data_IF_367307396801
#
_entry.id   IF_367307396801
#
_cell.length_a   1.000
_cell.length_b   1.000
_cell.length_c   1.000
_cell.angle_alpha   90.00
_cell.angle_beta   90.00
_cell.angle_gamma   90.00
#
_symmetry.space_group_name_H-M   'P 1'
#
loop_
_entity.id
_entity.type
_entity.pdbx_description
1 polymer ?
#
# COMPACT_ATOMS: atom_id res chain seq x y z
N UNK A 1 21.17 -4.21 -2.39
CA UNK A 1 20.64 -2.17 -1.78
C UNK A 1 19.43 -1.80 -1.95
N UNK A 2 18.93 -1.21 -0.88
CA UNK A 2 17.65 -0.86 -0.99
C UNK A 2 17.39 0.31 -1.47
N UNK A 3 16.85 -0.09 -2.36
CA UNK A 3 15.92 1.06 -3.39
C UNK A 3 15.48 2.12 -2.95
N UNK A 4 16.15 2.98 -4.07
CA UNK A 4 15.80 4.45 -3.40
C UNK A 4 14.36 4.84 -3.17
N UNK A 5 14.13 5.73 -2.05
CA UNK A 5 12.75 5.98 -1.26
C UNK A 5 11.54 5.90 -2.23
N UNK A 6 11.76 6.77 -2.92
CA UNK A 6 11.45 7.30 -4.46
C UNK A 6 10.52 6.49 -5.25
N UNK A 7 11.36 4.89 -5.54
CA UNK A 7 10.89 4.08 -6.04
C UNK A 7 9.92 3.64 -5.55
N UNK A 8 9.88 3.19 -3.84
CA UNK A 8 9.18 2.22 -3.17
C UNK A 8 7.92 3.19 -2.93
N UNK A 9 7.86 4.87 -3.22
CA UNK A 9 6.53 5.63 -3.10
C UNK A 9 6.08 5.06 -4.45
N UNK A 10 6.39 5.09 -5.43
CA UNK A 10 6.06 4.98 -6.98
C UNK A 10 5.29 3.33 -6.75
N UNK A 11 6.09 2.51 -6.62
CA UNK A 11 5.56 1.02 -6.74
C UNK A 11 4.49 0.65 -5.57
N UNK A 12 4.12 1.67 -4.52
CA UNK A 12 3.32 1.31 -3.29
C UNK A 12 2.24 2.25 -3.29
N UNK A 13 2.20 3.14 -4.84
CA UNK A 13 1.42 3.98 -5.14
C UNK A 13 1.02 3.83 -6.72
N UNK A 14 1.42 2.68 -6.95
CA UNK A 14 0.90 2.35 -9.07
C UNK A 14 -0.60 2.19 -9.12
N UNK A 15 -1.58 1.88 -7.93
CA UNK A 15 -2.67 2.34 -7.93
C UNK A 15 -3.15 3.65 -7.85
N UNK A 16 -2.52 3.98 -6.93
CA UNK A 16 -3.21 5.62 -7.34
C UNK A 16 -3.19 6.55 -8.29
N UNK A 17 -1.66 6.24 -8.89
CA UNK A 17 -1.24 6.84 -10.50
C UNK A 17 -2.38 6.08 -11.49
N UNK A 18 -2.54 4.78 -11.10
CA UNK A 18 -3.75 4.04 -12.30
C UNK A 18 -5.15 4.70 -12.28
N UNK A 19 -5.75 5.21 -10.87
CA UNK A 19 -6.84 6.06 -11.07
C UNK A 19 -6.82 7.63 -11.11
N UNK A 20 -5.75 8.24 -11.16
CA UNK A 20 -5.54 9.07 -11.51
C UNK A 20 -5.47 9.32 -12.90
N UNK A 21 -4.55 8.45 -14.18
CA UNK A 21 -4.37 7.98 -15.24
C UNK A 21 -6.19 7.83 -16.00
N UNK A 22 -6.71 6.96 -15.49
CA UNK A 22 -7.82 6.61 -15.29
C UNK A 22 -8.96 8.00 -15.64
N UNK A 23 -8.62 9.02 -14.93
CA UNK A 23 -9.68 10.04 -14.28
C UNK A 23 -9.21 11.48 -15.67
N UNK A 24 -7.99 11.47 -16.12
CA UNK A 24 -7.37 12.23 -17.13
C UNK A 24 -8.19 11.37 -18.17
N UNK A 25 -7.72 10.26 -18.76
CA UNK A 25 -8.44 9.53 -20.00
C UNK A 25 -9.97 9.53 -19.89
N UNK A 26 -10.51 9.75 -18.76
CA UNK A 26 -12.26 9.97 -18.78
C UNK A 26 -12.82 11.59 -19.10
N UNK A 27 -11.68 12.06 -18.53
CA UNK A 27 -11.79 13.75 -19.10
C UNK A 27 -11.53 13.85 -20.58
N UNK A 28 -10.33 13.14 -21.16
CA UNK A 28 -10.18 13.97 -22.23
C UNK A 28 -10.82 13.31 -23.82
N UNK A 29 -12.18 11.94 -22.81
CA UNK A 29 -13.18 11.85 -24.04
C UNK A 29 -14.01 13.12 -24.24
N UNK A 30 -14.16 13.59 -25.28
CA UNK A 30 -15.27 14.93 -26.21
C UNK A 30 -16.43 14.70 -25.70
N UNK A 31 -17.21 14.45 -24.23
CA UNK A 31 -18.83 13.91 -24.60
C UNK A 31 -19.57 15.25 -24.58
N UNK A 32 -18.98 16.57 -24.58
CA UNK A 32 -19.15 17.83 -24.80
C UNK A 32 -19.99 17.29 -26.75
N UNK A 33 -19.36 16.83 -27.55
CA UNK A 33 -19.46 16.62 -28.88
C UNK A 33 -20.65 16.38 -29.24
N UNK A 34 -21.14 15.17 -27.86
CA UNK A 34 -22.56 14.59 -28.32
C UNK A 34 -23.94 15.02 -27.90
N UNK A 35 -23.82 16.15 -26.32
CA UNK A 35 -24.66 16.40 -25.73
C UNK A 35 -23.84 17.69 -24.45
N UNK A 36 -24.35 18.31 -24.21
CA UNK A 36 -23.69 19.40 -23.23
C UNK A 36 -24.04 18.71 -21.61
N UNK A 37 -25.49 18.05 -21.58
CA UNK A 37 -25.37 17.70 -20.48
C UNK A 37 -24.84 16.48 -20.09
N UNK A 38 -23.93 15.84 -20.85
CA UNK A 38 -23.41 14.43 -20.30
C UNK A 38 -21.73 15.12 -19.56
N UNK A 39 -21.28 16.29 -19.53
CA UNK A 39 -20.39 17.14 -19.35
C UNK A 39 -20.70 16.83 -17.43
N UNK A 40 -21.92 17.06 -16.78
CA UNK A 40 -22.24 16.98 -15.63
C UNK A 40 -22.29 15.89 -14.71
N UNK A 41 -22.28 14.46 -15.49
CA UNK A 41 -22.34 12.98 -15.07
C UNK A 41 -20.73 13.13 -15.06
N UNK A 42 -20.05 13.41 -16.11
CA UNK A 42 -18.35 13.22 -16.29
C UNK A 42 -17.52 13.35 -15.88
N UNK A 43 -18.02 15.08 -15.35
CA UNK A 43 -16.86 15.71 -14.09
C UNK A 43 -17.42 14.62 -12.71
N UNK A 44 -18.80 14.71 -12.36
CA UNK A 44 -18.91 14.02 -11.51
C UNK A 44 -18.42 12.59 -11.20
N UNK A 45 -18.08 11.84 -12.22
CA UNK A 45 -17.06 10.63 -12.13
C UNK A 45 -15.56 11.01 -11.90
N UNK A 46 -15.39 12.06 -12.81
CA UNK A 46 -13.87 12.12 -12.94
C UNK A 46 -13.26 12.53 -11.62
N UNK A 47 -14.23 13.58 -10.49
CA UNK A 47 -13.88 13.91 -9.50
C UNK A 47 -14.37 12.69 -8.38
N UNK A 48 -15.06 11.85 -8.70
CA UNK A 48 -15.21 10.60 -7.72
C UNK A 48 -13.77 10.53 -7.54
N UNK A 49 -13.38 9.83 -8.67
CA UNK A 49 -12.05 8.46 -9.26
C UNK A 49 -10.70 9.81 -8.37
N UNK A 50 -11.07 11.02 -8.80
CA UNK A 50 -9.52 11.75 -8.03
C UNK A 50 -9.40 11.90 -6.56
N UNK A 51 -10.88 12.01 -6.06
CA UNK A 51 -10.86 11.67 -4.46
C UNK A 51 -11.03 10.33 -3.88
N UNK A 52 -11.16 9.50 -4.64
CA UNK A 52 -10.46 7.75 -3.99
C UNK A 52 -9.17 8.21 -4.20
N UNK A 53 -8.02 8.54 -5.45
CA UNK A 53 -7.06 8.50 -5.74
C UNK A 53 -6.15 9.51 -4.33
N UNK A 54 -6.60 10.41 -4.01
CA UNK A 54 -6.36 11.56 -3.14
C UNK A 54 -6.34 10.67 -1.80
N UNK A 55 -7.37 10.25 -1.40
CA UNK A 55 -7.72 9.21 -0.23
C UNK A 55 -6.54 8.39 0.03
N UNK A 56 -6.03 7.25 -1.25
CA UNK A 56 -4.74 5.94 -1.22
C UNK A 56 -3.47 6.87 -1.02
N UNK A 57 -3.53 8.04 -1.44
CA UNK A 57 -2.10 8.72 -1.28
C UNK A 57 -2.15 9.19 -0.08
N UNK A 58 -3.06 9.74 0.86
CA UNK A 58 -3.13 10.23 2.38
C UNK A 58 -2.68 9.09 3.40
N UNK A 59 -3.04 7.77 2.28
CA UNK A 59 -2.34 6.69 3.62
C UNK A 59 -0.63 6.51 3.27
N UNK A 60 -0.12 7.21 2.58
CA UNK A 60 1.28 7.11 2.49
C UNK A 60 1.89 6.69 4.10
N UNK A 61 1.70 7.77 4.68
CA UNK A 61 2.56 7.67 6.02
C UNK A 61 2.65 6.03 6.91
N UNK A 62 1.03 5.49 6.92
CA UNK A 62 0.86 4.29 7.13
C UNK A 62 1.38 3.29 6.42
N UNK A 63 1.14 3.29 4.60
CA UNK A 63 2.30 2.02 4.49
C UNK A 63 3.83 2.34 4.82
N UNK A 64 4.04 3.64 5.08
CA UNK A 64 6.00 3.80 5.25
C UNK A 64 6.09 2.90 6.80
N UNK A 65 5.15 3.32 7.94
CA UNK A 65 5.16 3.30 9.41
C UNK A 65 5.04 1.53 8.90
N UNK A 66 4.52 0.75 8.57
CA UNK A 66 4.13 -0.75 8.15
C UNK A 66 5.05 -1.45 7.56
N UNK A 67 6.32 -1.00 6.28
CA UNK A 67 7.19 -0.96 6.07
C UNK A 67 8.25 -0.82 7.17
N UNK A 68 8.37 -0.20 7.49
CA UNK A 68 9.59 -0.05 8.69
C UNK A 68 9.89 -0.93 9.85
N UNK A 69 8.66 -1.14 10.28
CA UNK A 69 8.45 -2.09 10.79
C UNK A 69 8.66 -3.72 10.62
N UNK A 70 8.07 -3.88 9.06
CA UNK A 70 8.23 -5.27 8.61
C UNK A 70 9.77 -4.89 8.49
N UNK A 71 10.33 -4.44 7.65
CA UNK A 71 12.04 -4.21 7.23
C UNK A 71 12.59 -4.24 8.49
N UNK A 72 12.11 -3.96 9.94
CA UNK A 72 13.20 -3.85 11.25
C UNK A 72 13.34 -5.09 11.58
N UNK A 73 11.99 -5.94 11.74
CA UNK A 73 11.58 -7.12 12.71
C UNK A 73 12.68 -8.42 11.68
N UNK A 74 12.72 -8.16 10.44
CA UNK A 74 13.27 -9.26 9.58
C UNK A 74 14.51 -8.76 8.98
N UNK A 75 15.48 -7.46 9.59
CA UNK A 75 16.25 -7.42 9.24
C UNK A 75 18.03 -7.91 9.95
N UNK A 76 17.45 -8.57 10.79
CA UNK A 76 18.34 -9.48 11.52
C UNK A 76 18.08 -11.12 11.25
N UNK A 77 16.67 -11.86 11.50
CA UNK A 77 16.40 -12.81 11.62
C UNK A 77 14.97 -12.82 10.62
N UNK A 78 14.82 -13.88 9.78
CA UNK A 78 13.73 -13.92 9.07
C UNK A 78 12.78 -14.25 10.09
N UNK A 79 11.74 -14.13 9.83
CA UNK A 79 10.06 -13.86 10.31
C UNK A 79 8.87 -14.09 9.60
N UNK A 80 8.53 -15.46 9.03
CA UNK A 80 7.64 -15.59 8.07
C UNK A 80 6.21 -15.09 8.75
N UNK A 81 5.75 -15.47 10.04
CA UNK A 81 5.09 -15.44 10.55
C UNK A 81 4.57 -13.32 10.62
N UNK A 82 5.41 -12.55 10.93
CA UNK A 82 4.99 -11.61 10.50
C UNK A 82 4.62 -10.55 9.47
N UNK A 83 4.76 -11.73 7.89
CA UNK A 83 4.20 -11.39 7.06
C UNK A 83 2.74 -11.92 6.69
N UNK A 84 2.10 -12.99 7.41
CA UNK A 84 1.02 -13.28 7.35
C UNK A 84 -0.03 -12.50 7.13
N UNK A 85 -0.40 -11.81 8.01
CA UNK A 85 -1.61 -10.76 7.76
C UNK A 85 -1.27 -9.61 6.70
N UNK A 86 -0.14 -9.32 6.36
CA UNK A 86 -0.04 -8.66 4.91
C UNK A 86 0.28 -9.56 3.75
N UNK A 87 0.26 -10.61 3.49
CA UNK A 87 -0.12 -11.27 2.45
C UNK A 87 -1.64 -11.68 2.09
N UNK A 88 -2.32 -11.78 3.35
CA UNK A 88 -3.87 -11.95 3.41
C UNK A 88 -4.62 -10.79 2.40
N UNK A 89 -3.90 -9.60 2.59
CA UNK A 89 -4.44 -7.96 1.57
C UNK A 89 -3.39 -7.88 0.54
N UNK A 90 -4.60 -7.40 -0.81
CA UNK A 90 -3.58 -6.85 -1.71
C UNK A 90 -2.79 -5.86 -1.86
N UNK A 91 -2.92 -4.75 -1.06
CA UNK A 91 -2.21 -3.62 -0.85
C UNK A 91 -0.73 -4.51 0.26
N UNK A 92 -0.94 -5.24 0.88
CA UNK A 92 -0.06 -5.66 1.87
C UNK A 92 0.83 -6.57 0.79
N UNK A 93 0.60 -7.52 0.11
CA UNK A 93 1.19 -8.18 -1.08
C UNK A 93 1.65 -7.43 -1.63
N UNK A 94 2.14 -6.46 -2.43
CA UNK A 94 3.17 -5.29 -2.81
C UNK A 94 3.69 -4.84 -1.65
N UNK A 95 3.12 -4.51 -0.41
CA UNK A 95 4.40 -4.11 0.64
C UNK A 95 5.19 -5.36 0.80
N UNK A 96 5.23 -6.42 1.32
CA UNK A 96 5.88 -7.79 1.75
C UNK A 96 6.85 -7.81 0.49
N UNK A 97 6.17 -8.04 -0.86
CA UNK A 97 7.07 -8.03 -2.37
C UNK A 97 8.64 -6.96 -2.16
N UNK A 98 7.94 -5.73 -1.40
CA UNK A 98 9.05 -4.34 -1.94
C UNK A 98 9.83 -4.55 -0.49
N UNK A 99 9.82 -5.32 0.76
CA UNK A 99 10.65 -5.29 2.02
C UNK A 99 11.39 -6.53 1.38
N UNK A 100 10.46 -7.74 1.12
CA UNK A 100 11.63 -8.80 0.69
C UNK A 100 12.90 -8.64 -0.49
N UNK A 101 12.60 -7.37 -1.45
CA UNK A 101 13.29 -6.78 -2.44
C UNK A 101 14.48 -6.04 -1.67
N UNK A 102 14.32 -5.68 -0.42
CA UNK A 102 15.07 -4.83 -0.13
C UNK A 102 15.66 -5.46 1.02
N UNK A 103 15.23 -6.13 1.67
CA UNK A 103 15.93 -7.49 2.55
C UNK A 103 17.18 -8.56 1.82
N UNK A 104 16.92 -8.50 0.14
CA UNK A 104 17.68 -9.36 -0.29
C UNK A 104 17.22 -11.14 -0.53
N UNK A 105 15.72 -10.99 -0.23
CA UNK A 105 15.07 -12.09 -0.06
C UNK A 105 14.00 -12.23 -0.69
N UNK A 106 14.04 -12.13 -2.46
CA UNK A 106 13.19 -11.77 -3.30
C UNK A 106 12.51 -13.62 -3.15
N UNK A 107 12.96 -14.52 -3.53
CA UNK A 107 12.70 -15.90 -4.08
C UNK A 107 12.12 -16.73 -2.51
N UNK A 108 11.69 -16.16 -1.26
CA UNK A 108 11.28 -16.13 0.03
C UNK A 108 9.86 -15.85 -0.28
N UNK A 109 9.19 -14.88 -1.30
CA UNK A 109 7.49 -14.19 -1.51
C UNK A 109 7.45 -15.36 -2.16
N UNK A 110 7.89 -16.65 -2.67
CA UNK A 110 7.17 -17.80 -3.56
C UNK A 110 6.66 -18.58 -2.12
N UNK A 111 8.05 -18.61 -1.45
CA UNK A 111 7.69 -19.61 -0.43
C UNK A 111 6.34 -19.15 0.39
N UNK A 112 6.20 -17.86 0.81
CA UNK A 112 5.21 -17.04 1.54
C UNK A 112 4.13 -16.84 1.08
N UNK A 113 3.48 -16.72 -0.37
CA UNK A 113 2.88 -17.04 -1.08
C UNK A 113 2.06 -18.45 -1.26
N UNK A 114 2.97 -19.68 -0.82
CA UNK A 114 2.29 -21.20 -0.72
C UNK A 114 1.67 -20.96 0.49
N UNK A 115 2.50 -20.04 1.46
CA UNK A 115 2.24 -20.92 2.69
C UNK A 115 0.79 -19.93 3.17
N UNK A 116 0.44 -18.29 3.00
CA UNK A 116 -0.62 -17.86 3.18
C UNK A 116 -1.19 -17.71 2.29
N UNK A 117 -1.53 -18.51 0.88
CA UNK A 117 -1.99 -18.34 0.24
C UNK A 117 -3.55 -18.42 0.81
N UNK A 118 -4.36 -17.05 0.65
CA UNK A 118 -6.02 -17.38 0.25
C UNK A 118 -6.79 -18.08 -0.40
N UNK A 119 -7.26 -19.11 0.22
CA UNK A 119 -8.83 -19.32 -0.88
C UNK A 119 -9.21 -18.27 -1.12
N UNK A 120 -9.92 -18.89 -2.57
CA UNK A 120 -10.67 -17.90 -3.47
C UNK A 120 -11.33 -17.03 -2.99
N UNK A 121 -12.70 -17.82 -2.19
CA UNK A 121 -13.92 -17.84 -1.49
C UNK A 121 -13.35 -16.81 -0.36
N UNK A 122 -12.21 -16.97 0.51
CA UNK A 122 -11.45 -15.62 1.46
C UNK A 122 -11.20 -14.71 0.52
N UNK A 123 -10.33 -14.74 -0.54
CA UNK A 123 -9.88 -13.70 -1.01
C UNK A 123 -10.83 -12.61 -1.65
N UNK A 124 -11.90 -13.21 -2.40
CA UNK A 124 -13.47 -12.42 -1.99
C UNK A 124 -13.59 -11.69 -1.10
N UNK A 125 -13.63 -12.56 0.21
CA UNK A 125 -14.41 -11.79 1.33
C UNK A 125 -13.19 -10.54 1.85
N UNK A 126 -11.82 -11.37 1.78
CA UNK A 126 -11.01 -10.35 2.13
C UNK A 126 -11.41 -8.54 1.59
N UNK A 127 -11.81 -8.96 -0.08
CA UNK A 127 -11.87 -7.55 -0.71
C UNK A 127 -12.89 -6.83 -0.49
N UNK A 128 -13.94 -7.00 0.23
CA UNK A 128 -15.22 -6.73 0.36
C UNK A 128 -15.24 -6.63 2.08
N UNK A 129 -13.99 -7.11 2.62
CA UNK A 129 -14.03 -7.22 4.21
C UNK A 129 -14.07 -5.32 4.40
N UNK A 130 -14.49 -4.62 5.79
CA UNK A 130 -14.13 -3.49 6.24
C UNK A 130 -12.45 -3.40 6.37
N UNK A 131 -12.14 -2.56 6.39
CA UNK A 131 -10.31 -2.49 6.62
C UNK A 131 -10.20 -2.43 7.79
N UNK A 132 -9.56 -3.78 7.95
CA UNK A 132 -9.20 -4.57 9.36
C UNK A 132 -7.93 -3.45 9.47
N UNK A 133 -8.51 -2.07 10.74
CA UNK A 133 -7.12 -1.91 11.31
C UNK A 133 -6.60 -2.50 11.53
N UNK A 134 -5.41 -3.09 11.03
CA UNK A 134 -4.25 -3.51 11.60
C UNK A 134 -3.61 -2.22 11.90
N UNK A 135 -4.22 -1.75 13.63
CA UNK A 135 -3.60 -1.52 14.72
C UNK A 135 -2.51 -2.66 14.39
N UNK A 136 -1.22 -2.43 14.41
CA UNK A 136 -0.14 -2.93 15.01
C UNK A 136 -0.35 -2.49 16.62
N UNK A 137 -0.86 -3.43 17.08
CA UNK A 137 -0.42 -3.27 18.14
C UNK A 137 1.00 -3.38 18.53
N UNK A 138 1.60 -2.02 18.06
CA UNK A 138 3.11 -1.54 18.67
C UNK A 138 2.91 -2.52 19.91
N UNK A 139 3.34 -3.48 20.35
CA UNK A 139 3.72 -3.70 21.59
C UNK A 139 4.55 -2.94 22.45
N UNK A 140 3.94 -2.43 23.88
CA UNK A 140 4.62 -1.43 24.68
C UNK A 140 5.83 -1.32 24.26
N UNK A 141 6.68 -2.21 24.53
CA UNK A 141 7.88 -2.26 23.63
C UNK A 141 8.71 -1.50 22.83
N UNK A 142 7.97 -0.56 21.97
CA UNK A 142 8.31 0.01 21.18
C UNK A 142 8.04 1.61 21.48
N UNK A 143 8.02 2.01 22.80
CA UNK A 143 8.49 3.61 23.15
C UNK A 143 9.92 3.88 23.58
N UNK A 144 10.95 2.44 23.39
CA UNK A 144 11.88 3.01 23.53
C UNK A 144 13.02 2.97 22.30
N UNK A 145 12.97 3.50 21.39
CA UNK A 145 13.46 4.12 20.62
C UNK A 145 13.89 5.65 20.17
N UNK A 146 14.36 5.94 21.45
CA UNK A 146 15.17 7.29 21.76
C UNK A 146 15.55 7.78 20.23
N UNK A 147 14.66 9.19 19.94
CA UNK A 147 15.02 10.25 19.47
C UNK A 147 16.89 10.53 20.45
N UNK A 148 17.73 10.34 19.56
CA UNK A 148 19.40 10.67 20.49
C UNK A 148 18.83 12.21 20.63
N UNK A 149 18.76 12.47 21.99
CA UNK A 149 19.00 13.96 22.51
C UNK A 149 20.42 14.72 21.98
N UNK A 150 19.82 15.62 21.26
CA UNK A 150 20.60 16.70 21.16
C UNK A 150 21.35 17.28 22.58
N UNK A 151 22.23 16.81 23.20
CA UNK A 151 23.05 17.13 24.12
C UNK A 151 23.06 18.82 24.57
N UNK A 152 22.26 19.88 24.90
CA UNK A 152 22.95 21.14 25.11
C UNK A 152 24.89 21.71 24.88
N UNK A 153 24.68 22.51 24.38
CA UNK A 153 25.74 23.35 24.45
C UNK A 153 25.39 24.87 24.03
#
# INVERSE_FOLDING_TARGET
MPKNKFFRYCYLNTYAFLLLFLSILAMAIPLYKISAWLLLPQGIVALYILSRAAKLFSTWPDKQRKYEVLFGKNKTQFNPESFKLFMQMPCGRLLTKVVLSDLGKKDEYRTLKKLYKPSFIQAIKNAFAPPVKTSVYINKDFVKYQTPSTSES
#
